data_IF_122094742881
#
_entry.id   IF_122094742881
#
_cell.length_a   1.000
_cell.length_b   1.000
_cell.length_c   1.000
_cell.angle_alpha   90.00
_cell.angle_beta   90.00
_cell.angle_gamma   90.00
#
_symmetry.space_group_name_H-M   'P 1'
#
loop_
_entity.id
_entity.type
_entity.pdbx_description
1 polymer ?
#
# COMPACT_ATOMS: atom_id res chain seq x y z
N UNK A 1 6.15 2.65 -8.44
CA UNK A 1 5.81 2.63 -6.67
C UNK A 1 5.61 4.35 -6.43
N UNK A 2 6.41 5.16 -6.04
CA UNK A 2 5.71 6.24 -5.77
C UNK A 2 4.40 7.01 -6.37
N UNK A 3 4.10 6.60 -7.54
CA UNK A 3 2.36 6.87 -8.54
C UNK A 3 1.57 5.63 -8.20
N UNK A 4 2.20 5.05 -7.64
CA UNK A 4 1.31 3.81 -7.47
C UNK A 4 0.35 4.25 -5.93
N UNK A 5 1.93 4.99 -4.93
CA UNK A 5 1.00 4.99 -3.73
C UNK A 5 0.18 6.32 -3.93
N UNK A 6 0.96 7.35 -4.20
CA UNK A 6 0.29 8.55 -4.21
C UNK A 6 -1.42 8.08 -4.73
N UNK A 7 -1.80 8.15 -5.74
CA UNK A 7 -2.51 7.04 -6.72
C UNK A 7 -3.71 6.29 -5.44
N UNK A 8 -2.82 4.61 -4.87
CA UNK A 8 -3.54 4.56 -3.68
C UNK A 8 -4.23 5.06 -2.92
N UNK A 9 -3.76 6.12 -2.23
CA UNK A 9 -3.90 7.50 -1.07
C UNK A 9 -5.08 8.22 -1.21
N UNK A 10 -5.09 8.89 -2.80
CA UNK A 10 -6.18 9.43 -3.40
C UNK A 10 -7.44 9.41 -3.29
N UNK A 11 -7.63 7.44 -3.25
CA UNK A 11 -8.52 6.62 -3.96
C UNK A 11 -8.99 6.51 -2.19
N UNK A 12 -8.24 6.70 -1.69
CA UNK A 12 -8.84 6.84 0.07
C UNK A 12 -10.00 7.65 0.26
N UNK A 13 -10.12 8.93 -0.35
CA UNK A 13 -11.25 10.15 -0.20
C UNK A 13 -12.27 9.74 -1.17
N UNK A 14 -12.12 9.27 -2.16
CA UNK A 14 -13.27 8.53 -3.65
C UNK A 14 -13.63 6.97 -3.23
N UNK A 15 -13.41 6.51 -2.41
CA UNK A 15 -13.86 5.01 -2.38
C UNK A 15 -14.83 4.97 -3.09
N UNK A 16 -15.90 5.66 -2.89
CA UNK A 16 -17.41 4.85 -3.64
C UNK A 16 -17.24 5.43 -4.91
N UNK A 17 -16.51 5.44 -5.55
CA UNK A 17 -16.39 5.92 -7.36
C UNK A 17 -15.83 4.64 -7.82
N UNK A 18 -15.22 3.96 -6.69
CA UNK A 18 -14.98 2.23 -7.22
C UNK A 18 -15.97 1.58 -7.19
N UNK A 19 -16.41 0.36 -8.07
CA UNK A 19 -17.06 -0.62 -7.83
C UNK A 19 -15.88 -2.21 -6.79
N UNK A 20 -15.42 -2.13 -7.10
CA UNK A 20 -14.31 -2.87 -6.51
C UNK A 20 -13.45 -2.12 -5.69
N UNK A 21 -13.02 -2.84 -4.18
CA UNK A 21 -11.80 -1.67 -3.82
C UNK A 21 -11.23 -3.68 -3.34
N UNK A 22 -9.88 -3.64 -4.10
CA UNK A 22 -9.07 -4.61 -4.03
C UNK A 22 -7.89 -4.10 -2.46
N UNK A 23 -8.18 -4.21 -1.18
CA UNK A 23 -7.16 -4.76 0.06
C UNK A 23 -6.29 -5.32 -0.04
N UNK A 24 -4.95 -4.80 0.02
CA UNK A 24 -3.84 -6.20 0.16
C UNK A 24 -3.13 -5.64 1.38
N UNK A 25 -2.82 -7.10 2.45
CA UNK A 25 -2.08 -6.45 3.53
C UNK A 25 -1.78 -7.96 3.73
N UNK A 26 -0.66 -8.00 4.86
CA UNK A 26 0.39 -8.10 5.72
C UNK A 26 -0.71 -9.11 6.85
N UNK A 27 0.67 -9.63 7.56
CA UNK A 27 0.26 -9.86 9.13
C UNK A 27 -0.09 -8.93 9.85
N UNK A 28 -0.04 -9.22 10.96
CA UNK A 28 -0.51 -7.83 12.32
C UNK A 28 1.38 -7.66 12.52
N UNK A 29 2.19 -8.54 12.48
CA UNK A 29 3.21 -8.14 13.15
C UNK A 29 4.28 -7.10 12.00
N UNK A 30 3.61 -6.60 10.82
CA UNK A 30 4.26 -5.94 10.13
C UNK A 30 5.60 -5.74 10.23
N UNK A 31 6.14 -7.30 10.22
CA UNK A 31 8.27 -7.16 9.49
C UNK A 31 8.17 -6.74 8.27
N UNK A 32 9.15 -6.93 8.09
CA UNK A 32 10.12 -6.51 7.07
C UNK A 32 9.06 -7.26 5.89
N UNK A 33 9.18 -8.29 5.57
CA UNK A 33 8.55 -9.52 4.64
C UNK A 33 7.27 -9.03 4.29
N UNK A 34 6.23 -9.13 4.94
CA UNK A 34 4.89 -8.78 5.05
C UNK A 34 4.58 -7.25 4.85
N UNK A 35 5.53 -6.18 5.23
CA UNK A 35 5.38 -5.03 4.55
C UNK A 35 6.04 -4.87 3.03
N UNK A 36 7.00 -5.13 2.66
CA UNK A 36 7.11 -5.15 1.40
C UNK A 36 6.34 -6.20 0.69
N UNK A 37 5.96 -7.73 1.19
CA UNK A 37 5.63 -8.30 0.08
C UNK A 37 3.80 -7.48 -0.36
N UNK A 38 3.12 -6.91 1.10
CA UNK A 38 2.40 -6.20 0.74
C UNK A 38 2.18 -5.45 -0.55
N UNK A 39 3.18 -4.05 -0.43
CA UNK A 39 3.41 -3.27 -1.08
C UNK A 39 3.91 -3.93 -2.38
N UNK A 40 4.45 -4.89 -2.84
CA UNK A 40 4.62 -5.46 -4.02
C UNK A 40 3.78 -6.45 -4.62
N UNK A 41 2.59 -7.15 -4.04
CA UNK A 41 1.71 -7.87 -4.09
C UNK A 41 0.33 -6.88 -4.75
N UNK A 42 0.45 -5.44 -3.63
CA UNK A 42 -0.38 -4.87 -4.39
C UNK A 42 -0.49 -3.95 -5.47
N UNK A 43 0.63 -3.67 -5.86
CA UNK A 43 1.67 -3.21 -7.38
C UNK A 43 1.18 -3.82 -8.36
N UNK A 44 1.88 -5.01 -8.09
CA UNK A 44 1.08 -6.16 -9.23
C UNK A 44 -0.13 -6.15 -9.72
N UNK A 45 -1.20 -6.50 -8.76
CA UNK A 45 -2.37 -6.40 -8.90
C UNK A 45 -3.24 -4.37 -9.37
N UNK A 46 -2.13 -3.63 -8.89
CA UNK A 46 -3.08 -2.24 -10.08
C UNK A 46 -2.15 -2.25 -11.27
N UNK A 47 -0.99 -2.76 -11.40
CA UNK A 47 -0.22 -3.14 -12.70
C UNK A 47 -1.53 -4.08 -13.64
N UNK A 48 -1.98 -5.24 -13.53
CA UNK A 48 -2.61 -5.59 -14.39
C UNK A 48 -3.94 -5.21 -14.08
N UNK A 49 -4.82 -4.54 -13.21
CA UNK A 49 -5.72 -3.62 -13.15
C UNK A 49 -5.42 -2.56 -14.61
N UNK A 50 -4.40 -2.26 -14.60
CA UNK A 50 -4.25 -0.76 -15.69
C UNK A 50 -4.15 -1.98 -16.93
N UNK A 51 -3.05 -2.92 -17.45
CA UNK A 51 -3.21 -4.32 -18.38
C UNK A 51 -4.81 -4.23 -18.79
N UNK A 52 -5.48 -4.92 -17.82
CA UNK A 52 -7.05 -4.87 -18.49
C UNK A 52 -7.67 -3.74 -18.69
N UNK A 53 -7.29 -2.83 -18.42
CA UNK A 53 -8.49 -1.67 -18.61
C UNK A 53 -9.38 -1.28 -17.24
N UNK A 54 -9.29 -2.13 -16.39
CA UNK A 54 -9.90 -1.81 -14.79
C UNK A 54 -10.25 -0.86 -14.38
N UNK A 55 -11.06 0.28 -14.92
CA UNK A 55 -10.96 1.65 -14.41
C UNK A 55 -11.42 1.52 -13.24
N UNK A 56 -12.86 0.59 -12.68
CA UNK A 56 -13.28 0.80 -11.62
C UNK A 56 -12.63 -0.02 -10.08
N UNK A 57 -11.78 -0.47 -10.71
CA UNK A 57 -11.00 -1.25 -9.23
C UNK A 57 -9.83 -0.19 -8.50
N UNK A 58 -10.09 -0.02 -7.40
CA UNK A 58 -8.76 0.54 -6.33
C UNK A 58 -8.21 -0.91 -5.81
N UNK A 59 -6.71 -0.01 -6.02
CA UNK A 59 -5.72 -1.37 -5.15
C UNK A 59 -5.37 -0.26 -3.99
N UNK A 60 -5.41 -1.07 -2.59
CA UNK A 60 -4.60 -0.23 -1.42
C UNK A 60 -4.09 -0.72 -0.82
N UNK A 61 -2.34 -1.05 -0.61
CA UNK A 61 -1.35 -1.31 0.21
C UNK A 61 -1.57 -1.00 1.35
N UNK A 62 -2.52 -2.19 2.60
CA UNK A 62 -2.30 -1.44 4.02
C UNK A 62 -1.29 -2.51 4.92
N UNK A 63 -0.81 -1.28 5.44
CA UNK A 63 0.81 -1.69 6.20
C UNK A 63 -0.90 -2.30 7.68
N UNK A 64 -0.65 -3.36 7.99
CA UNK A 64 -1.84 -4.19 9.24
C UNK A 64 -1.48 -3.88 10.33
N UNK A 65 -1.09 -2.34 10.96
CA UNK A 65 -0.76 -1.88 12.05
C UNK A 65 -0.92 -0.20 12.41
N UNK A 66 -1.37 0.53 13.44
CA UNK A 66 -1.68 1.61 13.93
C UNK A 66 -0.50 2.50 13.15
N UNK A 67 -0.55 3.38 12.49
CA UNK A 67 0.60 4.26 11.72
C UNK A 67 1.65 4.66 13.15
N UNK A 68 1.27 4.77 14.20
CA UNK A 68 1.75 5.65 15.63
C UNK A 68 2.48 4.60 15.95
N UNK A 69 2.74 2.95 15.75
CA UNK A 69 3.54 2.08 15.55
C UNK A 69 4.75 2.03 14.70
N UNK A 70 3.91 2.40 13.26
CA UNK A 70 5.24 2.05 12.31
C UNK A 70 6.73 2.58 12.17
N UNK A 71 7.21 3.42 13.46
CA UNK A 71 8.42 4.16 13.93
C UNK A 71 8.93 3.06 14.77
N UNK A 72 8.33 2.19 15.15
CA UNK A 72 8.78 0.86 15.79
C UNK A 72 9.32 -0.14 15.26
N UNK A 73 8.89 0.04 13.94
CA UNK A 73 9.35 -0.99 12.87
C UNK A 73 10.46 -0.72 12.27
N UNK A 74 11.84 -0.73 13.16
CA UNK A 74 12.72 0.05 12.31
C UNK A 74 13.28 -0.68 11.37
N UNK A 75 13.44 -1.86 11.18
CA UNK A 75 14.08 -2.52 9.81
C UNK A 75 12.78 -1.76 8.97
N UNK A 76 11.98 -2.06 8.61
CA UNK A 76 10.64 -1.44 7.53
C UNK A 76 11.12 0.24 7.64
N UNK A 77 11.30 0.80 9.10
CA UNK A 77 11.42 2.03 8.21
C UNK A 77 12.82 2.58 7.72
N UNK A 78 13.80 2.06 7.99
CA UNK A 78 15.21 1.51 7.24
C UNK A 78 15.17 1.41 6.30
N UNK A 79 14.69 0.29 5.47
CA UNK A 79 14.48 -0.21 4.59
C UNK A 79 13.72 0.70 3.33
N UNK A 80 12.80 1.41 4.00
CA UNK A 80 11.91 2.11 3.24
C UNK A 80 12.50 3.35 2.79
N UNK A 81 13.36 4.18 3.64
CA UNK A 81 14.10 5.35 3.95
C UNK A 81 15.13 5.09 2.62
N UNK A 82 15.68 3.74 2.84
CA UNK A 82 16.49 3.68 1.52
C UNK A 82 16.23 3.62 0.33
N UNK A 83 15.41 3.16 0.28
CA UNK A 83 14.20 3.13 -1.32
C UNK A 83 13.32 4.58 -1.29
N UNK A 84 13.86 5.70 -0.94
CA UNK A 84 13.06 6.46 -0.70
C UNK A 84 11.18 6.47 -1.13
N UNK A 85 10.56 5.43 -0.29
CA UNK A 85 9.76 4.98 0.26
C UNK A 85 8.83 6.34 1.24
N UNK A 86 8.40 7.32 0.77
CA UNK A 86 7.74 8.03 2.16
C UNK A 86 6.60 7.60 2.90
N UNK A 87 6.92 7.49 4.50
CA UNK A 87 6.14 6.87 4.96
C UNK A 87 4.59 8.12 4.97
N UNK A 88 4.64 9.12 4.31
CA UNK A 88 3.04 9.48 4.14
C UNK A 88 2.81 9.36 2.76
N UNK A 89 3.06 7.66 1.82
CA UNK A 89 2.31 7.31 0.61
C UNK A 89 2.31 6.63 1.36
N UNK A 90 2.88 5.56 2.75
CA UNK A 90 1.86 4.63 2.89
C UNK A 90 0.82 4.89 3.69
N UNK A 91 -0.11 3.70 4.00
CA UNK A 91 -1.79 3.81 4.21
C UNK A 91 -1.70 2.56 5.38
N UNK A 92 -2.30 2.89 6.34
CA UNK A 92 -2.04 1.95 7.77
C UNK A 92 -3.24 2.00 8.28
N UNK A 93 -4.19 1.17 9.20
CA UNK A 93 -4.76 0.35 9.72
C UNK A 93 -5.12 1.30 10.99
#
# INVERSE_FOLDING_TARGET
MESFLSTSKAVLSKLFNYKRIRIVLGNGTCDLDSAISTLIQAFSEYLDGIKNNEKDLAVIPLMNIPEKEYRLKTEVVFFMKRHSISSNLLIFR
#
